data_IF_417000393707
#
_entry.id   IF_417000393707
#
_cell.length_a   1.000
_cell.length_b   1.000
_cell.length_c   1.000
_cell.angle_alpha   90.00
_cell.angle_beta   90.00
_cell.angle_gamma   90.00
#
_symmetry.space_group_name_H-M   'P 1'
#
loop_
_entity.id
_entity.type
_entity.pdbx_description
1 polymer ?
#
# COMPACT_ATOMS: atom_id res chain seq x y z
N UNK A 1 7.73 -9.33 43.56
CA UNK A 1 7.52 -9.79 42.67
C UNK A 1 6.89 -8.79 41.38
N UNK A 2 7.14 -9.03 40.00
CA UNK A 2 6.69 -8.47 39.02
C UNK A 2 5.69 -8.45 38.24
N UNK A 3 4.41 -7.79 38.13
CA UNK A 3 3.56 -8.36 37.67
C UNK A 3 4.11 -7.92 35.70
N UNK A 4 3.94 -9.36 35.29
CA UNK A 4 4.28 -9.13 33.87
C UNK A 4 2.84 -9.36 33.01
N UNK A 5 1.91 -8.43 32.65
CA UNK A 5 0.83 -8.68 32.17
C UNK A 5 1.61 -9.11 30.43
N UNK A 6 0.59 -10.42 30.78
CA UNK A 6 0.70 -11.02 29.10
C UNK A 6 0.23 -9.85 28.28
N UNK A 7 0.58 -9.21 27.12
CA UNK A 7 0.08 -8.56 25.96
C UNK A 7 0.48 -9.25 24.59
N UNK A 8 0.30 -10.48 24.26
CA UNK A 8 0.85 -11.08 23.14
C UNK A 8 -0.67 -11.66 22.73
N UNK A 9 -0.58 -11.05 21.79
CA UNK A 9 -2.38 -11.54 21.09
C UNK A 9 -3.28 -10.50 21.32
N UNK A 10 -3.21 -9.08 20.96
CA UNK A 10 -4.30 -8.28 20.18
C UNK A 10 -4.83 -8.92 19.20
N UNK A 11 -5.87 -9.35 18.84
CA UNK A 11 -6.54 -9.68 18.01
C UNK A 11 -5.85 -9.90 16.69
N UNK A 12 -5.36 -11.49 16.60
CA UNK A 12 -4.18 -12.03 15.38
C UNK A 12 -4.66 -11.32 13.83
N UNK A 13 -6.31 -11.57 13.37
CA UNK A 13 -6.63 -11.35 12.24
C UNK A 13 -6.85 -9.90 12.35
N UNK A 14 -7.05 -9.14 12.85
CA UNK A 14 -7.06 -7.55 12.67
C UNK A 14 -6.05 -6.76 12.54
N UNK A 15 -4.97 -7.42 13.24
CA UNK A 15 -3.44 -6.93 13.29
C UNK A 15 -3.20 -7.44 11.61
N UNK A 16 -3.23 -8.45 11.41
CA UNK A 16 -2.88 -8.88 9.84
C UNK A 16 -3.35 -8.11 9.01
N UNK A 17 -4.52 -8.11 9.11
CA UNK A 17 -5.94 -7.35 7.84
C UNK A 17 -4.55 -5.80 7.71
N UNK A 18 -4.63 -5.21 9.40
CA UNK A 18 -4.06 -3.77 9.54
C UNK A 18 -2.60 -3.80 8.72
N UNK A 19 -1.81 -4.65 8.96
CA UNK A 19 -0.77 -4.51 8.04
C UNK A 19 -0.15 -5.24 7.06
N UNK A 20 -1.33 -5.62 6.52
CA UNK A 20 -1.35 -6.17 5.16
C UNK A 20 -1.73 -4.84 4.58
N UNK A 21 -2.59 -3.91 4.82
CA UNK A 21 -3.46 -2.63 4.10
C UNK A 21 -2.33 -1.16 4.66
N UNK A 22 -0.96 -1.55 5.11
CA UNK A 22 -0.01 -0.64 5.41
C UNK A 22 0.98 -0.91 4.57
N UNK A 23 1.48 -2.26 4.06
CA UNK A 23 2.49 -3.20 3.04
C UNK A 23 1.75 -2.71 1.72
N UNK A 24 0.57 -3.04 1.04
CA UNK A 24 0.06 -2.85 -0.18
C UNK A 24 0.20 -1.22 -0.14
N UNK A 25 -0.37 -0.43 0.63
CA UNK A 25 0.19 1.17 0.51
C UNK A 25 0.83 1.65 -0.11
N UNK A 26 2.22 1.09 0.80
CA UNK A 26 3.37 1.90 0.83
C UNK A 26 3.83 1.22 -0.62
N UNK A 27 2.98 -0.05 -1.31
CA UNK A 27 3.72 -0.60 -2.74
C UNK A 27 2.76 0.42 -3.69
N UNK A 28 1.95 0.60 -3.73
CA UNK A 28 1.18 1.58 -4.53
C UNK A 28 1.54 2.70 -4.54
N UNK A 29 2.28 3.54 -2.93
CA UNK A 29 2.82 4.57 -3.28
C UNK A 29 4.33 4.14 -3.93
N UNK A 30 4.58 3.74 -4.15
CA UNK A 30 6.18 3.30 -5.05
C UNK A 30 5.77 2.82 -6.65
N UNK A 31 5.10 2.40 -6.43
CA UNK A 31 4.11 1.84 -7.73
C UNK A 31 3.70 3.37 -8.72
N UNK A 32 3.25 4.48 -7.85
CA UNK A 32 2.81 5.60 -8.65
C UNK A 32 4.30 6.34 -8.95
N UNK A 33 4.84 6.12 -8.29
CA UNK A 33 6.58 6.74 -8.49
C UNK A 33 7.62 6.18 -9.38
N UNK A 34 6.96 5.24 -9.62
CA UNK A 34 8.07 4.06 -10.89
C UNK A 34 7.15 4.18 -12.06
N UNK A 35 6.05 4.13 -12.36
CA UNK A 35 5.13 3.82 -13.69
C UNK A 35 5.42 4.98 -14.55
N UNK A 36 5.74 5.75 -14.62
CA UNK A 36 6.34 7.18 -15.17
C UNK A 36 7.21 6.63 -15.63
N UNK A 37 8.72 6.01 -14.85
CA UNK A 37 9.69 6.18 -15.67
C UNK A 37 9.37 4.83 -16.51
N UNK A 38 8.86 3.85 -16.22
CA UNK A 38 8.70 2.70 -16.75
C UNK A 38 7.51 2.73 -18.54
N UNK A 39 6.97 4.01 -18.48
CA UNK A 39 6.13 4.72 -19.67
C UNK A 39 6.82 5.16 -20.34
N UNK A 40 8.01 6.03 -19.81
CA UNK A 40 9.12 6.23 -21.03
C UNK A 40 9.91 5.81 -21.05
N UNK A 41 9.91 4.67 -20.47
CA UNK A 41 11.70 3.50 -21.17
C UNK A 41 10.66 2.16 -21.77
N UNK A 42 9.29 2.12 -21.81
CA UNK A 42 8.94 1.43 -23.05
C UNK A 42 9.33 1.87 -24.17
N UNK A 43 9.76 0.50 -25.08
CA UNK A 43 9.86 0.81 -26.59
C UNK A 43 8.74 0.83 -27.75
N UNK A 44 7.33 -0.14 -27.08
CA UNK A 44 6.14 -0.51 -27.37
C UNK A 44 5.54 0.79 -27.33
N UNK A 45 4.56 1.54 -28.26
CA UNK A 45 3.64 2.57 -27.66
C UNK A 45 2.46 2.17 -27.48
N UNK A 46 1.92 0.52 -27.31
CA UNK A 46 1.09 -0.09 -26.36
C UNK A 46 1.72 -0.33 -24.81
N UNK A 47 2.60 -0.71 -24.80
CA UNK A 47 3.22 -1.31 -23.54
C UNK A 47 3.48 0.60 -22.83
N UNK A 48 3.76 1.31 -23.58
CA UNK A 48 4.08 2.68 -23.01
C UNK A 48 2.43 3.01 -22.43
N UNK A 49 1.71 3.23 -23.20
CA UNK A 49 0.06 3.29 -22.76
C UNK A 49 -0.82 2.78 -21.50
N UNK A 50 -0.21 1.10 -21.72
CA UNK A 50 -0.53 0.22 -20.56
C UNK A 50 0.07 1.00 -19.17
N UNK A 51 1.03 1.26 -19.41
CA UNK A 51 1.82 1.91 -17.91
C UNK A 51 1.26 3.42 -17.59
N UNK A 52 0.96 3.99 -18.59
CA UNK A 52 -0.25 5.18 -18.38
C UNK A 52 -1.97 4.92 -17.63
N UNK A 53 -1.85 3.74 -18.45
CA UNK A 53 -3.66 3.47 -17.62
C UNK A 53 -3.12 3.04 -16.42
N UNK A 54 -2.07 2.52 -15.94
CA UNK A 54 -2.24 2.00 -14.91
C UNK A 54 -1.93 3.07 -13.89
N UNK A 55 -1.04 3.50 -13.99
CA UNK A 55 -0.61 5.03 -13.03
C UNK A 55 -2.00 5.75 -12.79
N UNK A 56 -3.27 5.95 -13.88
CA UNK A 56 -4.48 6.61 -13.24
C UNK A 56 -5.32 5.77 -12.69
N UNK A 57 -5.06 3.97 -12.65
CA UNK A 57 -5.83 2.79 -11.90
C UNK A 57 -5.47 3.11 -10.62
N UNK A 58 -3.21 3.01 -10.28
CA UNK A 58 -2.78 3.33 -9.06
C UNK A 58 -3.59 4.35 -8.00
N UNK A 59 -3.22 5.72 -8.72
CA UNK A 59 -3.89 6.96 -7.91
C UNK A 59 -5.23 6.56 -7.46
N UNK A 60 -6.29 5.99 -8.22
CA UNK A 60 -7.26 5.82 -7.57
C UNK A 60 -7.32 4.17 -6.78
N UNK A 61 -5.87 3.48 -6.58
CA UNK A 61 -5.93 2.25 -6.06
C UNK A 61 -5.41 3.36 -4.02
N UNK A 62 -4.76 4.10 -4.30
CA UNK A 62 -4.33 4.64 -2.99
C UNK A 62 -5.30 5.57 -2.45
N UNK A 63 -6.29 5.91 -2.87
CA UNK A 63 -7.51 7.31 -2.44
C UNK A 63 -8.17 6.14 -1.81
N UNK A 64 -8.84 4.46 -2.54
CA UNK A 64 -9.25 3.81 -1.99
C UNK A 64 -8.85 3.08 -0.44
N UNK A 65 -7.47 2.97 -0.57
CA UNK A 65 -6.84 2.98 0.49
C UNK A 65 -6.75 3.88 1.54
N UNK A 66 -6.76 4.81 1.56
CA UNK A 66 -6.88 6.18 2.44
C UNK A 66 -8.28 5.91 2.83
N UNK A 67 -9.48 6.38 2.26
CA UNK A 67 -11.18 6.20 2.85
C UNK A 67 -11.19 4.75 3.38
N UNK A 68 -10.41 3.68 3.03
CA UNK A 68 -9.96 2.44 4.17
C UNK A 68 -9.54 2.70 5.25
N UNK A 69 -8.85 3.55 5.89
CA UNK A 69 -8.01 3.92 6.75
C UNK A 69 -8.61 4.69 7.67
N UNK A 70 -9.43 5.27 6.67
CA UNK A 70 -10.16 6.89 7.48
C UNK A 70 -11.41 5.82 8.18
N UNK A 71 -12.19 4.80 7.47
CA UNK A 71 -13.19 3.96 7.77
C UNK A 71 -12.39 3.29 9.12
N UNK A 72 -11.59 2.83 9.31
CA UNK A 72 -10.95 2.17 10.37
C UNK A 72 -10.81 2.93 11.74
N UNK A 73 -10.95 3.87 11.17
CA UNK A 73 -10.36 5.36 12.21
C UNK A 73 -8.97 5.35 12.93
N UNK A 74 -7.98 4.67 11.61
CA UNK A 74 -6.54 4.59 12.07
C UNK A 74 -5.65 5.57 10.97
N UNK A 75 -4.55 5.97 11.08
CA UNK A 75 -4.02 6.85 10.01
C UNK A 75 -3.34 5.80 8.87
N UNK A 76 -3.37 6.58 7.71
CA UNK A 76 -2.63 5.86 6.59
C UNK A 76 -1.23 6.50 6.23
N UNK A 77 -0.59 5.52 7.22
CA UNK A 77 0.78 5.47 7.36
C UNK A 77 1.36 3.97 6.99
N UNK A 78 1.99 4.59 5.80
CA UNK A 78 2.91 3.38 5.31
C UNK A 78 3.92 2.59 6.08
N UNK A 79 3.79 1.59 6.00
CA UNK A 79 5.24 0.96 6.69
C UNK A 79 6.46 0.81 5.48
N UNK A 80 7.41 0.64 5.12
CA UNK A 80 8.61 0.39 4.57
C UNK A 80 8.20 -1.24 4.54
N UNK A 81 7.71 -1.21 3.20
CA UNK A 81 7.22 -3.25 2.67
C UNK A 81 8.59 -3.25 2.74
N UNK A 82 9.12 -4.60 3.26
CA UNK A 82 10.45 -5.30 2.14
C UNK A 82 10.08 -5.90 0.94
N UNK A 83 8.94 -6.14 0.50
CA UNK A 83 9.46 -7.16 -0.71
C UNK A 83 9.20 -5.90 -2.36
N UNK A 84 8.88 -4.63 -1.94
CA UNK A 84 9.20 -3.74 -3.07
C UNK A 84 10.00 -2.84 -2.89
#
# INVERSE_FOLDING_TARGET
MAKKSSSGVANGLESLFVDGLKDIYYAEKKILKTLPKMAKAAQSEEVSAAFEKHLTETEGQVDRLEQVFEMLGKPARGKTCPAI
#
